data_IF_788549925930
#
_entry.id   IF_788549925930
#
_cell.length_a   1.000
_cell.length_b   1.000
_cell.length_c   1.000
_cell.angle_alpha   90.00
_cell.angle_beta   90.00
_cell.angle_gamma   90.00
#
_symmetry.space_group_name_H-M   'P 1'
#
loop_
_entity.id
_entity.type
_entity.pdbx_description
1 polymer ?
#
# COMPACT_ATOMS: atom_id res chain seq x y z
N UNK A 1 2.90 20.84 12.98
CA UNK A 1 1.58 21.27 11.95
C UNK A 1 0.58 20.32 12.54
N UNK A 2 -0.67 20.46 12.85
CA UNK A 2 -1.93 19.25 12.99
C UNK A 2 -2.51 19.28 11.49
N UNK A 3 -3.55 18.12 12.00
CA UNK A 3 -4.79 17.81 11.02
C UNK A 3 -5.86 18.74 10.96
N UNK A 4 -5.89 19.44 10.23
CA UNK A 4 -6.96 20.46 10.36
C UNK A 4 -8.48 20.08 9.45
N UNK A 5 -8.13 18.74 9.11
CA UNK A 5 -9.71 18.74 8.45
C UNK A 5 -9.48 16.88 8.61
N UNK A 6 -10.73 16.70 8.80
CA UNK A 6 -10.32 14.41 8.53
C UNK A 6 -11.96 14.33 7.50
N UNK A 7 -11.76 13.81 6.04
CA UNK A 7 -13.08 13.84 4.90
C UNK A 7 -13.68 12.57 5.41
N UNK A 8 -14.74 11.82 5.38
CA UNK A 8 -14.39 9.95 5.51
C UNK A 8 -15.06 9.91 3.93
N UNK A 9 -14.25 9.45 3.53
CA UNK A 9 -14.66 8.75 1.77
C UNK A 9 -15.70 8.10 1.83
N UNK A 10 -16.18 7.50 3.02
CA UNK A 10 -17.49 6.63 2.96
C UNK A 10 -18.84 6.81 2.93
N UNK A 11 -18.93 8.62 3.11
CA UNK A 11 -19.98 8.94 3.19
C UNK A 11 -19.99 9.84 2.59
N UNK A 12 -18.99 9.87 1.11
CA UNK A 12 -19.07 10.91 0.18
C UNK A 12 -19.00 10.50 -1.20
N UNK A 13 -19.55 10.77 -2.17
CA UNK A 13 -18.89 9.84 -3.64
C UNK A 13 -18.18 10.66 -4.23
N UNK A 14 -17.23 10.11 -5.03
CA UNK A 14 -15.77 10.54 -5.51
C UNK A 14 -15.88 12.11 -5.78
N UNK A 15 -17.06 12.18 -6.43
CA UNK A 15 -17.14 13.49 -6.80
C UNK A 15 -17.28 14.81 -6.03
N UNK A 16 -18.17 14.12 -4.87
CA UNK A 16 -18.64 15.59 -3.45
C UNK A 16 -17.06 15.43 -3.21
N UNK A 17 -16.17 14.42 -2.73
CA UNK A 17 -14.91 14.29 -1.96
C UNK A 17 -14.31 15.13 -2.91
N UNK A 18 -14.19 15.02 -4.19
CA UNK A 18 -13.25 15.90 -5.10
C UNK A 18 -13.49 17.04 -5.09
N UNK A 19 -14.90 17.94 -4.73
CA UNK A 19 -15.24 19.17 -4.80
C UNK A 19 -15.22 20.03 -3.69
N UNK A 20 -15.02 19.17 -2.94
CA UNK A 20 -14.18 19.84 -1.39
C UNK A 20 -13.07 19.74 -1.24
N UNK A 21 -12.15 18.97 -2.79
CA UNK A 21 -10.67 19.11 -2.13
C UNK A 21 -10.69 20.49 -3.64
N UNK A 22 -11.26 20.48 -3.81
CA UNK A 22 -11.13 21.57 -5.00
C UNK A 22 -11.53 23.13 -4.41
N UNK A 23 -12.60 23.06 -3.26
CA UNK A 23 -12.38 24.37 -2.73
C UNK A 23 -11.63 24.51 -1.93
N UNK A 24 -10.88 23.65 -1.38
CA UNK A 24 -10.01 23.51 0.07
C UNK A 24 -8.54 24.13 -0.48
N UNK A 25 -8.25 23.64 -2.36
CA UNK A 25 -7.27 24.16 -2.71
C UNK A 25 -7.12 25.78 -3.11
N UNK A 26 -8.53 26.07 -3.87
CA UNK A 26 -8.70 27.56 -3.96
C UNK A 26 -8.99 28.18 -2.72
N UNK A 27 -8.78 28.10 -1.23
CA UNK A 27 -8.56 28.74 -0.10
C UNK A 27 -6.98 29.12 -0.12
N UNK A 28 -6.56 27.46 0.24
CA UNK A 28 -4.69 27.30 0.52
C UNK A 28 -4.48 26.42 -0.56
N UNK A 29 -2.99 27.36 -0.39
CA UNK A 29 -2.09 27.13 -1.71
C UNK A 29 -1.85 25.82 -1.86
N UNK A 30 -1.54 25.19 -0.48
CA UNK A 30 -0.51 23.25 -0.44
C UNK A 30 -1.78 22.82 0.30
N UNK A 31 -2.13 21.60 -0.10
CA UNK A 31 -3.01 20.96 0.41
C UNK A 31 -1.64 19.54 0.56
N UNK A 32 -1.89 18.95 1.71
CA UNK A 32 -1.22 17.08 2.13
C UNK A 32 -2.34 16.29 2.54
N UNK A 33 -2.81 15.27 1.61
CA UNK A 33 -3.50 14.89 2.02
C UNK A 33 -2.78 13.41 2.38
N UNK A 34 -3.48 12.94 3.77
CA UNK A 34 -3.10 11.68 4.43
C UNK A 34 -3.70 11.06 5.26
N UNK A 35 -3.10 10.16 5.93
CA UNK A 35 -4.14 9.00 6.36
C UNK A 35 -4.00 7.28 5.85
N UNK A 36 -4.94 6.55 5.90
CA UNK A 36 -4.77 5.14 5.62
C UNK A 36 -4.95 4.98 4.26
N UNK A 37 -3.92 3.69 3.81
CA UNK A 37 -4.27 3.12 2.30
C UNK A 37 -5.18 2.90 2.11
N UNK A 38 -5.86 2.84 1.12
CA UNK A 38 -7.24 2.44 0.82
C UNK A 38 -8.32 3.78 1.14
N UNK A 39 -7.85 4.60 1.97
CA UNK A 39 -8.29 6.09 2.15
C UNK A 39 -9.01 6.92 0.84
N UNK A 40 -8.31 6.80 -0.35
CA UNK A 40 -8.70 7.01 -1.38
C UNK A 40 -8.29 8.59 -1.70
N UNK A 41 -7.12 8.95 -0.95
CA UNK A 41 -6.15 10.05 -0.90
C UNK A 41 -6.14 10.41 -2.59
N UNK A 42 -4.93 9.18 -3.19
CA UNK A 42 -4.77 9.39 -4.94
C UNK A 42 -6.04 9.61 -5.78
N UNK A 43 -7.08 8.75 -5.15
CA UNK A 43 -8.19 8.40 -6.15
C UNK A 43 -9.29 9.77 -6.40
N UNK A 44 -9.26 10.36 -5.32
CA UNK A 44 -9.65 11.81 -4.53
C UNK A 44 -9.07 13.08 -4.88
N UNK A 45 -7.70 13.15 -4.83
CA UNK A 45 -6.75 13.57 -5.45
C UNK A 45 -6.68 14.37 -7.22
N UNK A 46 -6.77 12.72 -7.65
CA UNK A 46 -6.57 12.80 -9.40
C UNK A 46 -7.92 13.29 -9.75
N UNK A 47 -9.18 12.89 -8.96
CA UNK A 47 -10.47 13.44 -9.70
C UNK A 47 -10.77 14.94 -9.00
N UNK A 48 -10.23 15.34 -8.28
CA UNK A 48 -9.76 16.86 -8.10
C UNK A 48 -9.09 17.97 -8.62
N UNK A 49 -8.13 17.37 -9.66
CA UNK A 49 -7.41 17.87 -10.70
C UNK A 49 -8.29 18.65 -11.49
N UNK A 50 -7.85 19.98 -11.78
CA UNK A 50 -8.39 21.21 -12.53
C UNK A 50 -7.24 21.75 -12.96
N UNK A 51 -7.86 23.51 -13.93
CA UNK A 51 -6.80 24.17 -14.35
C UNK A 51 -6.14 24.83 -13.46
N UNK A 52 -6.83 25.10 -12.25
CA UNK A 52 -6.31 25.53 -10.91
C UNK A 52 -4.89 24.90 -10.29
N UNK A 53 -5.16 23.61 -10.62
CA UNK A 53 -3.85 22.95 -9.91
C UNK A 53 -2.92 23.29 -10.44
N UNK A 54 -2.01 23.47 -10.01
CA UNK A 54 -0.23 23.28 -10.81
C UNK A 54 0.31 22.29 -10.74
N UNK A 55 0.87 21.12 -9.44
CA UNK A 55 1.25 20.06 -9.22
C UNK A 55 0.63 19.80 -8.17
N UNK A 56 0.80 17.79 -8.55
CA UNK A 56 0.78 16.81 -7.71
C UNK A 56 1.44 16.15 -7.27
N UNK A 57 1.87 15.63 -6.14
CA UNK A 57 3.06 14.84 -5.99
C UNK A 57 2.47 14.01 -4.89
N UNK A 58 3.58 12.69 -4.50
CA UNK A 58 3.35 11.61 -3.87
C UNK A 58 4.05 11.10 -3.27
N UNK A 59 3.86 11.14 -1.69
CA UNK A 59 5.49 10.56 -0.50
C UNK A 59 5.54 9.19 -0.81
N UNK A 60 7.03 9.16 -1.10
CA UNK A 60 7.79 8.01 -0.67
C UNK A 60 7.39 7.37 0.50
N UNK A 61 6.27 7.73 1.48
CA UNK A 61 6.72 6.70 2.48
C UNK A 61 5.60 5.81 2.77
N UNK A 62 6.77 4.87 3.27
CA UNK A 62 5.97 3.21 3.06
C UNK A 62 4.88 2.69 3.91
N UNK A 63 4.55 3.63 4.52
CA UNK A 63 2.99 2.75 5.33
C UNK A 63 1.63 3.82 4.70
N UNK A 64 1.39 4.95 4.37
CA UNK A 64 0.44 5.48 3.53
C UNK A 64 0.68 6.36 2.39
N UNK A 65 1.52 6.66 1.65
CA UNK A 65 2.09 7.90 1.14
C UNK A 65 0.79 8.86 0.65
N UNK A 66 1.57 9.61 1.24
CA UNK A 66 1.09 10.98 1.57
C UNK A 66 0.62 11.79 -0.11
N UNK A 67 -0.42 12.37 -0.59
CA UNK A 67 -0.53 13.21 -1.60
C UNK A 67 -0.49 14.73 -1.78
N UNK A 68 0.45 15.33 -2.25
CA UNK A 68 0.40 16.84 -2.30
C UNK A 68 0.17 17.58 -3.16
N UNK A 69 -1.03 18.59 -3.02
CA UNK A 69 -1.67 19.37 -4.09
C UNK A 69 -1.22 20.77 -3.89
N UNK A 70 -0.53 20.93 -4.80
CA UNK A 70 0.05 22.45 -4.61
C UNK A 70 -0.67 23.53 -6.04
N UNK A 71 -1.08 24.52 -5.75
CA UNK A 71 -2.26 25.64 -6.54
C UNK A 71 -1.13 26.57 -7.43
N UNK A 72 -1.38 26.44 -8.51
CA UNK A 72 -0.74 26.93 -10.00
C UNK A 72 -0.27 28.23 -9.88
N UNK A 73 -0.68 29.10 -9.32
CA UNK A 73 -0.08 30.35 -8.77
C UNK A 73 1.20 30.16 -7.86
N UNK A 74 0.87 28.91 -6.61
CA UNK A 74 2.06 28.83 -5.64
C UNK A 74 2.97 27.95 -6.53
N UNK A 75 3.10 27.03 -7.25
CA UNK A 75 4.03 26.38 -8.25
C UNK A 75 4.68 27.75 -8.88
N UNK A 76 4.11 28.47 -9.25
CA UNK A 76 4.95 29.28 -10.14
C UNK A 76 5.83 30.56 -9.46
N UNK A 77 4.98 30.68 -8.10
CA UNK A 77 5.59 32.01 -7.34
C UNK A 77 7.20 30.60 -6.62
N UNK A 78 6.53 29.51 -6.40
CA UNK A 78 8.10 28.62 -6.13
C UNK A 78 9.26 28.62 -6.84
N UNK A 79 8.61 28.52 -7.93
CA UNK A 79 9.74 28.35 -9.40
C UNK A 79 11.09 29.16 -9.59
N UNK A 80 10.10 30.99 -8.89
CA UNK A 80 10.58 31.83 -9.17
C UNK A 80 11.93 32.20 -7.88
N UNK A 81 11.51 31.54 -6.21
CA UNK A 81 12.49 31.62 -5.47
C UNK A 81 13.83 30.78 -5.31
N UNK A 82 14.33 31.49 -5.13
CA UNK A 82 16.16 30.37 -4.91
C UNK A 82 16.30 29.71 -3.76
N UNK A 83 16.81 29.37 -2.81
CA UNK A 83 16.66 28.39 -1.40
C UNK A 83 18.12 28.42 -0.99
N UNK A 84 18.55 27.55 -2.12
CA UNK A 84 20.02 27.37 -1.97
C UNK A 84 20.76 27.45 -3.05
N UNK A 85 21.98 27.76 -2.79
CA UNK A 85 23.39 27.98 -4.11
C UNK A 85 23.90 26.50 -3.84
N UNK A 86 23.65 25.42 -4.78
CA UNK A 86 24.28 24.37 -4.59
C UNK A 86 25.22 23.97 -4.99
N UNK A 87 26.78 23.57 -4.91
CA UNK A 87 28.37 23.92 -5.82
C UNK A 87 28.24 22.26 -6.86
N UNK A 88 28.55 22.76 -7.57
CA UNK A 88 28.83 21.82 -8.89
C UNK A 88 30.15 21.17 -8.58
N UNK A 89 30.39 19.74 -8.69
CA UNK A 89 31.78 19.30 -9.11
C UNK A 89 32.31 19.53 -10.09
N UNK A 90 32.28 20.83 -10.48
CA UNK A 90 32.26 21.31 -12.32
C UNK A 90 33.23 22.83 -12.07
N UNK A 91 34.12 22.69 -12.57
CA UNK A 91 35.20 24.47 -12.03
C UNK A 91 35.24 24.54 -13.84
N UNK A 92 35.37 25.91 -13.50
CA UNK A 92 35.69 26.88 -15.14
C UNK A 92 36.80 28.09 -14.25
N UNK A 93 38.04 27.49 -14.73
CA UNK A 93 39.35 27.89 -14.07
C UNK A 93 39.59 27.83 -12.55
N UNK A 94 39.44 28.57 -11.65
CA UNK A 94 39.89 28.44 -10.36
C UNK A 94 38.39 28.76 -9.71
N UNK A 95 37.10 29.06 -10.40
CA UNK A 95 35.65 28.92 -9.92
C UNK A 95 34.74 27.95 -10.44
N UNK A 96 34.19 27.43 -8.85
CA UNK A 96 33.58 26.59 -8.47
C UNK A 96 32.13 26.52 -9.16
N UNK A 97 31.26 26.46 -9.95
CA UNK A 97 29.95 26.39 -10.31
C UNK A 97 29.39 26.03 -9.83
N UNK A 98 27.94 26.68 -9.22
CA UNK A 98 26.54 26.20 -8.61
C UNK A 98 25.28 26.59 -9.62
N UNK A 99 24.71 25.59 -9.07
CA UNK A 99 23.33 25.64 -9.62
C UNK A 99 22.30 26.31 -8.71
N UNK A 100 21.47 26.79 -9.38
CA UNK A 100 20.08 27.47 -8.20
C UNK A 100 19.11 26.49 -7.83
N UNK A 101 19.01 26.24 -6.19
CA UNK A 101 17.60 25.19 -6.12
C UNK A 101 16.71 26.36 -5.73
N UNK A 102 15.46 26.24 -6.49
CA UNK A 102 14.37 26.81 -6.03
C UNK A 102 13.84 26.19 -4.99
N UNK A 103 12.39 27.15 -4.00
CA UNK A 103 11.65 26.28 -3.16
C UNK A 103 11.06 25.80 -3.39
N UNK A 104 10.66 25.64 -4.86
CA UNK A 104 10.52 24.19 -5.63
C UNK A 104 10.79 23.18 -5.69
N UNK A 105 12.29 22.84 -6.17
CA UNK A 105 12.98 22.21 -6.08
C UNK A 105 13.23 21.41 -4.53
N UNK A 106 13.02 22.42 -3.64
CA UNK A 106 13.53 21.59 -2.49
C UNK A 106 12.36 20.81 -1.63
N UNK A 107 11.01 21.47 -2.37
CA UNK A 107 10.16 20.88 -1.67
C UNK A 107 9.92 19.60 -2.30
N UNK A 108 10.14 19.60 -3.83
CA UNK A 108 10.49 18.06 -4.77
C UNK A 108 11.30 16.96 -3.66
N UNK A 109 12.40 17.64 -4.25
CA UNK A 109 13.20 17.06 -3.24
C UNK A 109 12.93 16.27 -1.90
N UNK A 110 12.05 17.09 -0.65
CA UNK A 110 11.55 16.81 -0.04
C UNK A 110 11.10 15.27 0.27
N UNK A 111 10.09 15.32 -0.69
CA UNK A 111 8.70 14.21 -1.04
C UNK A 111 9.62 13.41 -1.60
N UNK A 112 10.48 13.86 -2.47
CA UNK A 112 11.49 12.51 -3.03
C UNK A 112 12.16 11.68 -2.35
N UNK A 113 12.52 12.58 -0.97
CA UNK A 113 14.05 11.57 -0.46
C UNK A 113 13.27 11.63 0.82
N UNK A 114 11.98 11.81 1.67
CA UNK A 114 11.83 11.47 2.93
C UNK A 114 11.55 9.72 2.97
N UNK A 115 12.61 9.21 3.60
CA UNK A 115 12.73 8.03 4.25
C UNK A 115 11.83 8.11 5.07
N UNK A 116 10.76 6.90 5.09
CA UNK A 116 10.18 7.21 6.74
C UNK A 116 10.84 6.41 7.46
N UNK A 117 11.68 6.66 8.25
CA UNK A 117 12.16 6.48 9.39
C UNK A 117 10.82 6.62 10.47
N UNK A 118 10.27 5.19 10.89
CA UNK A 118 9.81 5.50 12.68
C UNK A 118 7.96 6.38 12.48
N UNK A 119 7.40 6.33 11.20
CA UNK A 119 6.07 6.68 10.42
C UNK A 119 5.98 8.02 10.84
N UNK A 120 6.88 8.78 11.37
CA UNK A 120 6.96 10.53 11.70
C UNK A 120 6.81 11.41 9.69
N UNK A 121 6.78 9.95 9.16
CA UNK A 121 6.75 10.54 7.40
C UNK A 121 6.10 11.74 6.95
N UNK A 122 4.46 11.56 7.35
CA UNK A 122 3.78 12.18 6.78
C UNK A 122 3.50 13.47 7.63
N UNK A 123 4.06 13.65 8.78
CA UNK A 123 3.91 14.77 9.90
C UNK A 123 5.18 15.33 9.73
N UNK A 124 6.10 14.81 9.55
CA UNK A 124 7.39 15.42 9.28
C UNK A 124 7.46 16.05 7.80
N UNK A 125 6.72 15.29 6.46
CA UNK A 125 7.11 15.90 5.65
C UNK A 125 6.20 16.92 5.35
N UNK A 126 4.77 16.79 6.20
CA UNK A 126 4.05 18.24 5.91
C UNK A 126 4.93 18.91 6.68
N UNK A 127 5.17 18.91 7.84
CA UNK A 127 6.18 19.76 8.57
C UNK A 127 7.27 20.61 7.58
N UNK A 128 8.40 20.11 7.28
CA UNK A 128 9.16 20.13 5.80
C UNK A 128 8.65 21.28 4.95
N UNK A 129 7.52 21.22 4.43
CA UNK A 129 6.89 21.23 3.13
C UNK A 129 6.52 22.67 3.80
N UNK A 130 5.94 22.95 4.85
CA UNK A 130 5.41 23.85 5.47
C UNK A 130 6.34 24.70 6.00
N UNK A 131 7.34 24.61 6.11
CA UNK A 131 8.66 25.30 6.58
C UNK A 131 9.05 26.14 5.54
N UNK A 132 9.33 25.48 4.41
CA UNK A 132 9.90 25.93 3.14
C UNK A 132 8.49 26.74 2.66
N UNK A 133 7.36 26.50 2.55
CA UNK A 133 6.41 27.13 1.84
C UNK A 133 6.16 28.56 2.62
N UNK A 134 5.90 28.35 4.29
CA UNK A 134 5.24 29.35 5.02
C UNK A 134 6.81 30.45 4.99
N UNK A 135 7.96 30.29 4.87
CA UNK A 135 9.14 31.25 4.60
C UNK A 135 8.79 32.41 3.34
N UNK A 136 7.81 32.01 2.48
CA UNK A 136 7.59 32.61 1.42
C UNK A 136 5.99 32.83 1.25
N UNK A 137 5.35 32.84 2.30
CA UNK A 137 4.23 33.05 2.72
C UNK A 137 3.22 32.56 1.79
N UNK A 138 3.53 31.08 1.73
CA UNK A 138 2.41 30.34 1.20
C UNK A 138 1.84 29.52 1.80
N UNK A 139 0.98 29.36 2.41
CA UNK A 139 -0.21 28.64 3.07
C UNK A 139 -0.30 27.18 2.93
N UNK A 140 -0.03 26.29 3.81
CA UNK A 140 -0.24 24.90 3.69
C UNK A 140 -1.29 24.02 4.80
N UNK A 141 -1.77 23.10 4.43
CA UNK A 141 -2.88 22.51 4.63
C UNK A 141 -3.07 20.84 4.78
N UNK A 142 -2.81 20.65 6.29
CA UNK A 142 -2.94 18.67 6.50
C UNK A 142 -4.60 18.68 6.58
N UNK A 143 -4.69 17.65 5.34
CA UNK A 143 -6.46 17.11 4.94
C UNK A 143 -6.36 15.20 5.33
N UNK A 144 -6.91 15.04 6.64
CA UNK A 144 -7.16 13.57 6.69
C UNK A 144 -8.29 12.67 5.66
N UNK A 145 -7.87 11.64 4.92
CA UNK A 145 -8.92 10.73 4.40
C UNK A 145 -8.59 9.58 5.07
N UNK A 146 -9.99 9.43 5.98
CA UNK A 146 -10.58 8.06 6.40
C UNK A 146 -11.60 7.26 5.55
N UNK A 147 -12.21 6.02 5.90
CA UNK A 147 -13.18 5.24 5.02
C UNK A 147 -13.03 4.17 6.57
N UNK A 148 -14.40 3.51 6.23
CA UNK A 148 -15.00 2.95 7.22
C UNK A 148 -14.43 1.46 6.81
N UNK A 149 -14.08 0.65 8.02
CA UNK A 149 -12.95 -0.55 7.67
C UNK A 149 -13.49 -1.83 6.68
N UNK A 150 -15.11 -1.75 6.26
CA UNK A 150 -15.05 -2.49 5.37
C UNK A 150 -15.08 -2.20 4.03
N UNK A 151 -15.05 -1.25 4.15
CA UNK A 151 -15.23 -0.33 2.80
C UNK A 151 -13.83 -0.14 2.38
N UNK A 152 -12.43 0.39 3.10
CA UNK A 152 -11.32 -0.27 2.99
C UNK A 152 -10.90 -1.58 2.67
N UNK A 153 -11.49 -2.73 3.33
CA UNK A 153 -10.97 -4.17 2.81
C UNK A 153 -11.59 -3.99 1.14
N UNK A 154 -12.95 -3.64 0.60
CA UNK A 154 -13.10 -3.64 -0.55
C UNK A 154 -12.72 -3.19 -1.50
N UNK A 155 -12.50 -1.60 -1.29
CA UNK A 155 -11.22 -0.78 -2.14
C UNK A 155 -9.95 -1.50 -1.94
N UNK A 156 -9.42 -2.35 -1.26
CA UNK A 156 -8.35 -2.90 -1.66
C UNK A 156 -8.04 -4.07 -2.37
N UNK A 157 -8.82 -4.68 -2.02
CA UNK A 157 -9.55 -5.81 -3.30
C UNK A 157 -10.18 -5.50 -4.55
N UNK A 158 -10.53 -4.83 -4.71
CA UNK A 158 -10.74 -4.08 -6.32
C UNK A 158 -10.50 -2.86 -6.68
N UNK A 159 -9.05 -2.47 -5.97
CA UNK A 159 -8.36 -1.34 -6.48
C UNK A 159 -7.57 -1.34 -7.87
N UNK A 160 -7.52 -2.71 -8.38
CA UNK A 160 -6.61 -2.60 -9.73
C UNK A 160 -7.56 -1.99 -11.07
N UNK A 161 -8.95 -2.75 -10.46
CA UNK A 161 -9.90 -3.07 -11.49
C UNK A 161 -10.04 -1.36 -12.30
N UNK A 162 -9.71 -0.65 -11.13
CA UNK A 162 -9.99 1.04 -11.79
C UNK A 162 -8.67 1.62 -11.80
N UNK A 163 -7.72 0.68 -11.75
CA UNK A 163 -6.31 1.70 -12.07
C UNK A 163 -6.06 2.04 -13.09
N UNK A 164 -6.12 1.53 -14.25
CA UNK A 164 -6.21 1.67 -15.99
C UNK A 164 -7.18 3.04 -15.83
N UNK A 165 -8.35 3.33 -15.39
CA UNK A 165 -9.35 4.21 -15.36
C UNK A 165 -8.34 5.36 -14.67
N UNK A 166 -7.83 5.30 -13.69
CA UNK A 166 -7.15 6.33 -12.58
C UNK A 166 -5.92 7.09 -13.02
N UNK A 167 -5.13 5.90 -14.32
CA UNK A 167 -3.60 6.59 -14.51
C UNK A 167 -4.31 7.09 -15.90
N UNK A 168 -5.40 6.67 -16.33
CA UNK A 168 -5.89 7.55 -17.62
C UNK A 168 -6.62 8.86 -17.08
N UNK A 169 -7.23 9.12 -16.48
CA UNK A 169 -7.52 10.44 -15.91
C UNK A 169 -6.22 11.24 -15.41
N UNK A 170 -5.61 10.89 -14.62
CA UNK A 170 -4.44 11.06 -14.59
C UNK A 170 -3.66 12.19 -15.44
N UNK A 171 -3.45 11.30 -16.58
CA UNK A 171 -2.53 11.68 -17.85
C UNK A 171 -3.04 12.70 -18.82
N UNK A 172 -4.27 12.40 -18.40
CA UNK A 172 -5.55 13.44 -19.57
C UNK A 172 -5.73 14.74 -18.74
N UNK A 173 -5.59 14.94 -17.57
CA UNK A 173 -5.40 15.91 -17.02
C UNK A 173 -4.27 16.72 -16.60
N UNK A 174 -3.21 15.79 -16.54
CA UNK A 174 -1.62 16.79 -16.31
C UNK A 174 -1.51 17.42 -17.77
N UNK A 175 -1.67 16.67 -18.85
CA UNK A 175 -1.73 17.02 -20.05
C UNK A 175 -2.50 18.58 -20.42
N UNK A 176 -4.34 18.33 -20.24
CA UNK A 176 -4.86 18.92 -20.24
C UNK A 176 -4.60 20.67 -19.51
N UNK A 177 -4.09 20.31 -18.30
CA UNK A 177 -4.01 21.59 -17.23
C UNK A 177 -2.97 21.92 -17.18
N UNK A 178 -1.86 21.60 -17.69
CA UNK A 178 -0.46 21.34 -17.75
C UNK A 178 -0.22 21.01 -16.40
N UNK A 179 -0.11 20.65 -15.46
CA UNK A 179 0.13 19.66 -14.14
C UNK A 179 1.19 18.91 -14.21
N UNK A 180 2.40 19.52 -13.51
CA UNK A 180 3.17 18.79 -12.81
C UNK A 180 3.16 17.77 -12.01
N UNK A 181 3.33 16.66 -12.07
CA UNK A 181 2.99 15.76 -11.69
C UNK A 181 4.47 14.23 -10.91
N UNK A 182 4.27 13.88 -9.77
CA UNK A 182 5.08 12.10 -9.74
C UNK A 182 4.29 11.03 -9.07
N UNK A 183 2.97 11.36 -9.28
CA UNK A 183 2.18 10.09 -8.81
C UNK A 183 2.45 8.44 -9.85
N UNK A 184 3.13 7.55 -8.68
CA UNK A 184 4.07 6.32 -8.99
C UNK A 184 3.77 5.44 -8.96
N UNK A 185 2.71 5.43 -7.77
CA UNK A 185 1.92 4.18 -7.26
C UNK A 185 0.81 3.82 -7.09
N UNK A 186 -0.14 3.92 -8.61
CA UNK A 186 -1.14 3.59 -9.02
C UNK A 186 -0.80 2.13 -9.27
N UNK A 187 -1.55 1.46 -8.12
CA UNK A 187 -1.66 0.19 -7.43
C UNK A 187 -2.59 -0.77 -8.69
N UNK A 188 -2.04 -1.28 -9.32
CA UNK A 188 -2.57 -2.13 -10.73
C UNK A 188 -2.08 -1.73 -11.94
N UNK A 189 -1.42 -0.71 -11.63
CA UNK A 189 -1.24 -0.33 -13.45
C UNK A 189 0.76 -0.61 -13.62
N UNK A 190 0.03 -0.88 -15.08
CA UNK A 190 1.99 -0.99 -15.59
C UNK A 190 3.05 -0.39 -14.92
N UNK A 191 4.45 -0.31 -14.57
CA UNK A 191 5.26 0.52 -14.20
C UNK A 191 5.55 1.27 -15.64
N UNK A 192 6.05 0.79 -16.40
CA UNK A 192 6.24 1.57 -18.03
C UNK A 192 5.10 2.55 -18.30
N UNK A 193 3.72 2.30 -18.03
CA UNK A 193 3.25 2.74 -18.57
C UNK A 193 2.82 4.40 -17.47
N UNK A 194 3.37 3.94 -16.32
CA UNK A 194 3.28 5.09 -15.24
C UNK A 194 4.67 6.00 -15.57
N UNK A 195 5.58 5.46 -15.96
CA UNK A 195 6.86 6.47 -16.44
C UNK A 195 6.74 7.22 -18.10
N UNK A 196 6.11 6.23 -18.73
CA UNK A 196 5.98 6.63 -20.16
C UNK A 196 5.28 7.89 -20.59
N UNK A 197 4.34 7.74 -19.59
CA UNK A 197 3.12 8.93 -19.72
C UNK A 197 2.34 8.76 -21.16
N UNK A 198 2.10 8.04 -22.06
CA UNK A 198 1.63 7.93 -23.10
C UNK A 198 0.36 7.73 -23.16
N UNK A 199 0.50 6.66 -22.71
CA UNK A 199 -0.77 5.14 -22.97
C UNK A 199 -0.62 4.86 -21.89
N UNK A 200 -2.58 4.04 -21.88
CA UNK A 200 -2.42 3.10 -20.77
C UNK A 200 -2.91 1.66 -22.20
N UNK A 201 -2.38 0.50 -20.95
CA UNK A 201 -2.03 -0.83 -22.31
C UNK A 201 -3.12 -1.93 -21.01
N UNK A 202 -3.03 -2.98 -22.02
CA UNK A 202 -3.56 -4.05 -21.18
C UNK A 202 -2.02 -4.81 -20.81
N UNK A 203 -2.32 -5.48 -19.70
CA UNK A 203 -1.47 -6.05 -19.60
C UNK A 203 -0.77 -7.42 -20.12
N UNK A 204 0.68 -7.92 -20.77
CA UNK A 204 0.54 -8.95 -22.12
C UNK A 204 0.66 -10.25 -20.94
N UNK A 205 0.49 -11.60 -21.24
CA UNK A 205 0.56 -12.29 -20.45
C UNK A 205 1.98 -12.75 -20.12
N UNK A 206 3.30 -12.20 -19.88
CA UNK A 206 4.68 -11.90 -19.36
C UNK A 206 4.49 -10.94 -18.25
N UNK A 207 4.08 -9.91 -18.30
CA UNK A 207 4.00 -9.12 -17.01
C UNK A 207 3.74 -9.45 -15.91
N UNK A 208 4.89 -9.69 -14.62
CA UNK A 208 4.15 -9.66 -13.05
C UNK A 208 3.70 -8.67 -12.75
N UNK A 209 2.29 -9.24 -12.45
CA UNK A 209 1.44 -7.98 -11.88
C UNK A 209 1.18 -8.72 -10.34
N UNK A 210 1.41 -7.73 -9.41
CA UNK A 210 1.57 -8.13 -7.70
C UNK A 210 0.08 -7.60 -7.64
N UNK A 211 -0.76 -8.89 -7.71
CA UNK A 211 -2.49 -8.53 -8.01
C UNK A 211 -3.32 -9.91 -7.41
N UNK A 212 -4.16 -9.76 -8.05
CA UNK A 212 -5.66 -11.00 -7.77
C UNK A 212 -5.10 -11.75 -9.41
N UNK A 213 -4.69 -11.42 -10.06
CA UNK A 213 -4.18 -12.07 -11.19
C UNK A 213 -2.99 -13.41 -10.84
N UNK A 214 -2.26 -12.69 -10.26
CA UNK A 214 -1.69 -13.57 -9.57
C UNK A 214 -1.87 -15.22 -8.59
N UNK A 215 -3.09 -14.76 -8.27
CA UNK A 215 -4.29 -15.91 -8.16
C UNK A 215 -4.41 -16.67 -9.08
N UNK A 216 -4.10 -18.26 -9.21
CA UNK A 216 -4.39 -19.18 -10.27
C UNK A 216 -6.38 -19.28 -9.87
N UNK A 217 -6.68 -19.28 -9.27
CA UNK A 217 -7.72 -20.02 -8.61
C UNK A 217 -8.29 -19.61 -7.12
N UNK A 218 -9.94 -19.02 -6.72
CA UNK A 218 -10.13 -18.86 -5.51
C UNK A 218 -11.21 -19.95 -5.05
N UNK A 219 -11.02 -20.58 -4.07
CA UNK A 219 -12.22 -21.41 -3.60
C UNK A 219 -12.93 -20.98 -2.38
N UNK A 220 -14.17 -20.44 -2.35
CA UNK A 220 -14.64 -20.03 -1.36
C UNK A 220 -15.15 -20.83 -0.13
N UNK A 221 -14.59 -20.36 0.98
CA UNK A 221 -14.53 -20.80 2.33
C UNK A 221 -16.05 -20.27 3.20
N UNK A 222 -16.80 -20.13 2.73
CA UNK A 222 -17.85 -19.51 3.28
C UNK A 222 -18.79 -20.85 4.46
N UNK A 223 -19.09 -20.82 5.72
CA UNK A 223 -19.46 -22.15 5.69
C UNK A 223 -18.66 -23.37 6.24
N UNK A 224 -17.21 -23.02 5.80
CA UNK A 224 -16.30 -24.35 5.99
C UNK A 224 -15.38 -24.05 7.49
N UNK A 225 -15.37 -25.39 8.18
CA UNK A 225 -14.47 -25.39 9.24
C UNK A 225 -13.22 -25.34 8.87
N UNK A 226 -12.07 -25.05 9.78
CA UNK A 226 -10.22 -25.07 9.10
C UNK A 226 -10.44 -26.64 8.89
N UNK A 227 -10.71 -28.02 9.68
CA UNK A 227 -10.44 -29.15 9.28
C UNK A 227 -10.73 -29.49 7.25
N UNK A 228 -11.87 -28.46 7.03
CA UNK A 228 -12.50 -28.60 5.99
C UNK A 228 -11.88 -28.20 4.79
N UNK A 229 -11.10 -26.55 4.66
CA UNK A 229 -9.97 -25.78 4.32
C UNK A 229 -8.65 -26.50 4.10
N UNK A 230 -8.51 -27.02 5.12
CA UNK A 230 -7.01 -27.68 5.29
C UNK A 230 -6.97 -29.03 4.38
N UNK A 231 -7.83 -29.92 4.31
CA UNK A 231 -8.23 -30.91 3.44
C UNK A 231 -8.25 -30.13 1.56
N UNK A 232 -9.29 -29.07 1.66
CA UNK A 232 -9.34 -28.51 0.78
C UNK A 232 -8.28 -27.93 -0.51
N UNK A 233 -7.02 -27.22 0.87
CA UNK A 233 -5.81 -26.49 0.69
C UNK A 233 -4.73 -27.85 -0.06
N UNK A 234 -4.85 -28.75 0.60
CA UNK A 234 -3.78 -30.43 0.92
C UNK A 234 -4.43 -30.86 -0.85
N UNK A 235 -5.29 -31.14 -0.85
CA UNK A 235 -5.82 -31.54 -2.28
C UNK A 235 -5.61 -30.77 -3.64
N UNK A 236 -5.90 -29.52 -3.42
CA UNK A 236 -6.05 -28.52 -4.61
C UNK A 236 -4.32 -28.20 -4.57
N UNK A 237 -3.59 -27.56 -4.16
CA UNK A 237 -2.14 -27.89 -3.79
C UNK A 237 -1.60 -29.50 -4.16
N UNK A 238 -1.95 -30.01 -4.09
CA UNK A 238 -1.18 -31.60 -4.55
C UNK A 238 -2.03 -31.81 -5.90
N UNK A 239 -3.03 -31.41 -6.44
CA UNK A 239 -3.36 -31.46 -7.96
C UNK A 239 -2.84 -30.76 -8.93
N UNK A 240 -3.07 -29.36 -8.45
CA UNK A 240 -2.39 -28.68 -9.36
C UNK A 240 -0.46 -28.29 -9.27
N UNK A 241 -0.18 -28.77 -7.98
CA UNK A 241 1.15 -28.60 -8.21
C UNK A 241 1.67 -27.19 -7.89
N UNK A 242 0.93 -26.10 -7.10
CA UNK A 242 1.32 -24.80 -6.69
C UNK A 242 0.41 -24.71 -5.47
N UNK A 243 1.28 -23.43 -4.94
CA UNK A 243 0.77 -23.24 -3.35
C UNK A 243 -0.34 -22.70 -3.47
N UNK A 244 -0.74 -22.86 -2.01
CA UNK A 244 -2.54 -22.61 -1.84
C UNK A 244 -2.43 -21.73 -0.19
N UNK A 245 -3.43 -20.77 -0.30
CA UNK A 245 -3.42 -20.45 1.04
C UNK A 245 -4.55 -19.66 1.46
N UNK A 246 -4.68 -19.46 2.92
CA UNK A 246 -5.74 -18.75 3.48
C UNK A 246 -5.32 -18.45 4.45
N UNK A 247 -6.46 -17.52 5.19
CA UNK A 247 -6.24 -16.53 6.38
C UNK A 247 -7.13 -16.70 7.50
N UNK A 248 -6.44 -16.81 9.14
CA UNK A 248 -7.22 -17.19 9.96
C UNK A 248 -7.33 -15.94 10.88
N UNK A 249 -8.59 -15.19 11.57
CA UNK A 249 -8.26 -14.47 12.50
C UNK A 249 -8.27 -15.31 13.65
N UNK A 250 -7.31 -14.72 14.73
CA UNK A 250 -7.78 -15.40 16.46
C UNK A 250 -8.03 -14.23 17.26
N UNK A 251 -9.05 -14.06 17.94
CA UNK A 251 -9.51 -13.16 18.78
C UNK A 251 -10.38 -13.71 19.83
N UNK A 252 -10.05 -13.55 20.91
CA UNK A 252 -11.06 -13.84 21.99
C UNK A 252 -11.11 -15.22 22.49
N UNK A 253 -10.08 -16.19 22.16
CA UNK A 253 -10.09 -17.44 22.19
C UNK A 253 -11.04 -18.43 20.84
N UNK A 254 -11.60 -17.19 19.66
CA UNK A 254 -12.13 -18.15 18.76
C UNK A 254 -11.68 -17.52 17.73
N UNK A 255 -11.41 -19.17 16.77
CA UNK A 255 -10.92 -18.75 15.29
C UNK A 255 -11.68 -18.82 14.14
N UNK A 256 -11.58 -17.79 13.49
CA UNK A 256 -12.40 -17.27 12.39
C UNK A 256 -11.56 -17.14 10.87
N UNK A 257 -12.39 -18.17 9.61
CA UNK A 257 -11.36 -18.11 8.99
C UNK A 257 -12.14 -16.86 7.95
N UNK A 258 -10.91 -15.72 7.62
CA UNK A 258 -11.21 -14.47 6.99
C UNK A 258 -10.77 -14.07 5.60
N UNK A 259 -10.41 -15.21 4.89
CA UNK A 259 -10.70 -15.24 3.12
C UNK A 259 -10.53 -16.52 2.57
N UNK A 260 -10.81 -16.58 1.74
CA UNK A 260 -10.94 -17.55 0.54
C UNK A 260 -9.71 -18.52 0.14
N UNK A 261 -9.58 -19.70 0.08
CA UNK A 261 -8.81 -20.35 0.00
C UNK A 261 -7.93 -19.82 -1.74
N UNK A 262 -7.06 -19.28 -1.83
CA UNK A 262 -6.33 -19.12 -3.06
C UNK A 262 -4.92 -19.99 -3.80
N UNK A 263 -5.22 -20.13 -4.43
CA UNK A 263 -4.42 -20.69 -5.42
C UNK A 263 -3.42 -19.70 -5.89
N UNK A 264 -2.45 -19.79 -6.06
CA UNK A 264 -0.92 -18.79 -6.57
C UNK A 264 -1.10 -19.25 -8.36
N UNK A 265 -0.17 -18.25 -9.09
CA UNK A 265 -0.06 -18.26 -10.23
C UNK A 265 1.15 -18.95 -10.25
N UNK A 266 1.34 -19.65 -11.41
CA UNK A 266 2.83 -20.12 -11.73
C UNK A 266 4.20 -19.34 -11.31
N UNK A 267 4.44 -18.25 -11.00
CA UNK A 267 5.57 -17.87 -10.56
C UNK A 267 5.12 -16.75 -9.81
N UNK A 268 3.93 -16.83 -8.48
CA UNK A 268 3.79 -16.20 -7.27
C UNK A 268 3.68 -17.08 -6.31
N UNK A 269 4.20 -16.37 -5.12
CA UNK A 269 3.92 -16.91 -3.56
C UNK A 269 3.09 -16.24 -2.92
N UNK A 270 2.53 -17.00 -1.88
CA UNK A 270 0.40 -16.87 -1.75
C UNK A 270 0.85 -16.37 0.31
N UNK A 271 1.86 -15.92 0.80
CA UNK A 271 1.84 -15.63 2.06
C UNK A 271 1.89 -14.16 2.09
N UNK A 272 2.74 -13.38 1.26
CA UNK A 272 3.00 -12.02 1.07
C UNK A 272 1.54 -11.26 0.88
N UNK A 273 1.42 -11.76 -0.20
CA UNK A 273 0.13 -11.58 -0.84
C UNK A 273 -0.77 -11.59 -0.12
N UNK A 274 -1.46 -12.91 0.23
CA UNK A 274 -2.73 -12.46 1.42
C UNK A 274 -2.31 -11.69 2.26
N UNK A 275 -1.46 -11.22 3.02
CA UNK A 275 -1.28 -10.48 3.97
C UNK A 275 -1.25 -8.94 3.03
N UNK A 276 -1.22 -8.37 2.16
CA UNK A 276 -1.47 -7.53 1.84
C UNK A 276 -2.62 -7.16 1.21
N UNK A 277 -3.37 -8.03 0.32
CA UNK A 277 -4.74 -7.77 -0.22
C UNK A 277 -5.57 -8.15 1.27
N UNK A 278 -5.72 -8.68 2.35
CA UNK A 278 -6.95 -8.78 2.80
C UNK A 278 -6.82 -8.63 4.18
N UNK A 279 -5.46 -7.87 5.04
CA UNK A 279 -5.30 -7.80 6.42
C UNK A 279 -4.47 -6.15 6.10
N UNK A 280 -4.00 -6.24 5.38
CA UNK A 280 -3.47 -4.18 5.62
C UNK A 280 -2.77 -3.99 6.56
N UNK A 281 -1.26 -4.99 6.83
CA UNK A 281 -0.65 -4.34 8.17
C UNK A 281 0.00 -3.17 7.71
N UNK A 282 -0.12 -2.27 8.61
CA UNK A 282 0.34 -0.96 9.55
C UNK A 282 2.00 -1.13 10.10
N UNK A 283 2.79 -0.40 10.02
CA UNK A 283 3.65 -0.32 10.85
C UNK A 283 3.16 0.43 11.97
N UNK A 284 3.16 -0.01 13.53
CA UNK A 284 3.06 1.16 14.33
C UNK A 284 4.15 1.75 15.07
N UNK A 285 4.10 2.92 15.34
CA UNK A 285 5.81 3.52 15.61
C UNK A 285 6.67 3.67 16.52
N UNK A 286 7.85 3.94 16.78
CA UNK A 286 8.36 4.96 17.45
C UNK A 286 8.90 4.74 19.26
N UNK A 287 10.03 5.23 18.80
CA UNK A 287 11.11 5.53 20.25
C UNK A 287 10.60 5.20 21.64
N UNK A 288 11.04 3.56 22.26
CA UNK A 288 11.45 3.50 23.26
C UNK A 288 11.77 1.87 23.24
N UNK A 289 12.43 1.89 22.02
CA UNK A 289 13.73 0.75 22.34
C UNK A 289 12.86 -0.86 21.80
N UNK A 290 11.95 -1.37 21.04
CA UNK A 290 11.33 -2.37 20.65
C UNK A 290 11.66 -2.67 19.31
N UNK A 291 12.12 -3.52 19.17
CA UNK A 291 12.61 -3.88 17.73
C UNK A 291 11.53 -4.47 16.61
N UNK A 292 10.68 -3.71 15.65
CA UNK A 292 10.00 -4.63 14.65
C UNK A 292 8.96 -5.13 14.79
N UNK A 293 7.78 -4.49 14.44
CA UNK A 293 6.32 -4.81 14.81
C UNK A 293 5.47 -4.04 13.39
N UNK A 294 4.87 -4.95 12.30
CA UNK A 294 3.94 -4.30 11.42
C UNK A 294 2.39 -5.00 12.09
N UNK A 295 1.84 -4.25 12.75
CA UNK A 295 0.35 -4.53 13.39
C UNK A 295 -0.75 -4.39 12.20
N UNK A 296 -1.53 -5.80 12.31
CA UNK A 296 -2.76 -5.68 11.47
C UNK A 296 -3.70 -4.51 12.12
N UNK A 297 -4.31 -4.05 10.74
CA UNK A 297 -5.65 -3.56 11.01
C UNK A 297 -6.89 -3.72 11.47
N UNK A 298 -6.93 -5.12 11.93
CA UNK A 298 -8.08 -5.98 12.44
C UNK A 298 -7.22 -6.55 13.89
N UNK A 299 -8.33 -6.43 14.88
CA UNK A 299 -7.90 -6.45 16.52
C UNK A 299 -7.91 -8.28 16.63
N UNK A 300 -6.41 -8.81 16.65
CA UNK A 300 -6.45 -10.36 16.94
C UNK A 300 -5.44 -10.72 16.15
N UNK A 301 -5.17 -11.95 16.57
CA UNK A 301 -3.85 -12.55 16.12
C UNK A 301 -4.13 -13.27 14.51
N UNK A 302 -3.19 -12.72 13.36
CA UNK A 302 -3.65 -13.03 12.18
C UNK A 302 -2.64 -14.15 12.24
N UNK A 303 -2.83 -15.40 11.90
CA UNK A 303 -2.28 -16.74 11.00
C UNK A 303 -2.50 -16.58 9.24
N UNK A 304 -1.23 -16.97 8.72
CA UNK A 304 -1.83 -17.46 7.05
C UNK A 304 -1.24 -19.25 7.20
N UNK A 305 -2.14 -19.43 6.62
CA UNK A 305 -1.93 -20.89 6.44
C UNK A 305 -1.98 -21.50 4.96
N UNK A 306 -0.28 -21.91 4.48
CA UNK A 306 -0.52 -22.03 2.90
C UNK A 306 0.34 -23.17 2.94
N UNK A 307 0.80 -23.69 1.55
CA UNK A 307 0.80 -25.35 1.05
C UNK A 307 2.17 -24.93 0.95
N UNK A 308 2.96 -25.93 0.61
CA UNK A 308 4.42 -25.96 0.22
C UNK A 308 4.52 -27.45 -0.11
N UNK A 309 5.24 -26.93 -1.66
CA UNK A 309 5.67 -28.07 -2.81
C UNK A 309 7.30 -28.50 -2.72
N UNK A 310 8.01 -27.69 -1.68
CA UNK A 310 9.21 -28.68 -2.22
C UNK A 310 8.99 -29.56 -1.06
N UNK A 311 10.67 -30.81 -1.40
CA UNK A 311 11.32 -32.17 -0.41
C UNK A 311 11.94 -31.25 0.85
N UNK A 312 11.69 -29.89 0.39
CA UNK A 312 12.44 -29.20 2.12
C UNK A 312 11.95 -28.96 3.33
N UNK A 313 12.51 -28.20 3.90
CA UNK A 313 12.15 -27.91 5.49
C UNK A 313 10.92 -26.49 4.87
N UNK A 314 9.88 -27.22 6.15
CA UNK A 314 8.26 -26.66 5.54
C UNK A 314 7.95 -25.28 5.32
N UNK A 315 8.95 -24.62 6.91
CA UNK A 315 8.78 -23.17 7.00
C UNK A 315 9.89 -23.11 6.68
N UNK A 316 10.19 -21.84 5.37
CA UNK A 316 11.02 -20.80 4.90
C UNK A 316 11.75 -19.86 5.68
N UNK A 317 13.05 -19.75 5.45
CA UNK A 317 13.12 -18.40 5.87
C UNK A 317 12.63 -16.93 5.99
N UNK A 318 12.09 -16.76 4.31
CA UNK A 318 10.85 -16.53 4.21
C UNK A 318 9.83 -16.28 5.02
N UNK A 319 8.99 -17.13 5.58
CA UNK A 319 8.03 -17.40 6.17
C UNK A 319 8.54 -16.96 7.91
N UNK A 320 9.40 -17.30 7.91
CA UNK A 320 10.22 -16.77 9.85
C UNK A 320 9.99 -15.15 9.73
N UNK A 321 10.99 -14.86 8.39
CA UNK A 321 11.12 -13.56 8.59
C UNK A 321 9.41 -12.56 7.84
N UNK A 322 8.76 -13.48 7.46
CA UNK A 322 7.51 -13.10 7.24
C UNK A 322 6.65 -12.91 8.85
N UNK A 323 6.92 -13.66 9.37
CA UNK A 323 6.05 -14.16 10.84
C UNK A 323 6.67 -12.82 11.77
N UNK A 324 7.91 -12.52 11.84
CA UNK A 324 8.78 -11.72 13.04
C UNK A 324 8.27 -10.11 12.64
N UNK A 325 8.50 -10.15 11.29
CA UNK A 325 8.01 -8.78 10.51
C UNK A 325 6.45 -8.30 10.83
N UNK A 326 5.88 -9.18 10.68
CA UNK A 326 4.48 -8.67 10.65
C UNK A 326 3.37 -9.12 11.92
N UNK A 327 3.92 -9.97 13.10
CA UNK A 327 3.92 -10.05 14.37
C UNK A 327 2.48 -11.44 14.22
N UNK A 328 2.72 -11.83 13.01
CA UNK A 328 1.53 -13.04 12.38
C UNK A 328 2.41 -14.51 13.26
N UNK A 329 0.97 -15.57 12.62
CA UNK A 329 1.61 -17.04 12.72
C UNK A 329 1.44 -17.40 11.60
N UNK A 330 2.81 -18.09 11.07
CA UNK A 330 2.88 -18.09 9.70
C UNK A 330 2.48 -19.66 10.02
N UNK A 331 1.57 -20.26 9.34
CA UNK A 331 1.53 -22.10 8.97
C UNK A 331 1.73 -22.56 7.66
N UNK A 332 2.69 -23.62 7.58
CA UNK A 332 2.46 -24.47 6.46
C UNK A 332 2.68 -25.86 6.26
N UNK A 333 2.00 -26.08 5.39
CA UNK A 333 1.16 -27.97 5.51
C UNK A 333 1.93 -28.16 3.99
N UNK A 334 2.70 -29.42 4.11
CA UNK A 334 3.03 -29.96 3.16
C UNK A 334 2.31 -30.88 2.25
N UNK A 335 2.32 -31.26 1.29
CA UNK A 335 1.54 -32.01 0.34
C UNK A 335 1.31 -33.41 0.75
N UNK A 336 2.24 -34.20 1.78
CA UNK A 336 1.70 -35.13 2.21
C UNK A 336 1.11 -35.12 3.97
N UNK A 337 0.32 -33.58 4.25
CA UNK A 337 -0.16 -33.44 5.64
C UNK A 337 1.01 -32.88 6.40
N UNK A 338 2.08 -33.11 6.51
CA UNK A 338 3.35 -32.75 7.57
C UNK A 338 2.59 -30.93 7.48
N UNK A 339 2.63 -30.91 9.24
CA UNK A 339 2.76 -29.21 9.40
C UNK A 339 3.51 -28.86 9.87
N UNK A 340 4.36 -27.59 9.60
CA UNK A 340 5.01 -26.66 10.34
C UNK A 340 4.66 -25.51 10.56
N UNK A 341 4.47 -24.60 11.54
CA UNK A 341 4.31 -23.79 12.47
C UNK A 341 5.22 -22.99 13.08
N UNK A 342 4.91 -21.28 12.96
CA UNK A 342 5.93 -20.35 13.70
C UNK A 342 5.39 -20.37 15.09
N UNK A 343 4.27 -20.73 15.34
CA UNK A 343 3.59 -20.76 17.19
C UNK A 343 3.84 -22.25 16.92
N UNK A 344 4.34 -23.35 17.88
CA UNK A 344 4.38 -24.33 18.24
C UNK A 344 3.15 -25.51 19.02
N UNK A 345 2.37 -24.48 19.59
CA UNK A 345 1.07 -24.71 20.00
C UNK A 345 0.40 -24.91 19.11
N UNK A 346 0.45 -24.00 17.92
CA UNK A 346 -0.60 -24.29 17.22
C UNK A 346 -0.66 -25.16 15.72
N UNK A 347 0.42 -25.79 16.07
CA UNK A 347 0.93 -27.02 14.99
C UNK A 347 0.23 -27.88 15.60
N UNK A 348 0.52 -28.49 16.60
CA UNK A 348 -0.02 -29.35 17.48
C UNK A 348 -1.60 -29.39 17.52
N UNK A 349 -2.39 -28.41 17.59
CA UNK A 349 -3.90 -28.49 17.69
C UNK A 349 -3.80 -28.69 16.03
N UNK A 350 -3.30 -28.45 15.04
CA UNK A 350 -4.11 -28.40 13.83
C UNK A 350 -3.48 -30.34 13.29
N UNK A 351 -2.28 -30.76 13.85
CA UNK A 351 -2.08 -32.04 13.06
C UNK A 351 -3.10 -32.77 14.44
N UNK A 352 -4.15 -32.41 15.12
CA UNK A 352 -4.90 -32.64 16.14
C UNK A 352 -6.42 -33.23 15.01
N UNK A 353 -6.85 -31.80 14.74
CA UNK A 353 -7.75 -31.42 13.82
C UNK A 353 -7.64 -33.02 12.35
N UNK A 354 -6.54 -32.80 11.86
CA UNK A 354 -5.95 -33.69 11.07
C UNK A 354 -5.74 -34.88 11.12
N UNK A 355 -5.37 -35.35 12.37
CA UNK A 355 -5.79 -36.60 12.78
C UNK A 355 -7.03 -37.14 13.40
N UNK A 356 -7.73 -36.18 13.82
CA UNK A 356 -9.34 -37.10 14.04
C UNK A 356 -10.29 -37.00 13.17
N UNK A 357 -10.67 -36.39 11.70
CA UNK A 357 -10.54 -36.42 10.33
C UNK A 357 -10.27 -37.51 10.14
N UNK A 358 -8.95 -37.99 9.67
CA UNK A 358 -8.74 -39.26 9.25
C UNK A 358 -9.21 -40.22 10.18
N UNK A 359 -9.92 -40.42 11.18
CA UNK A 359 -10.31 -41.56 12.11
C UNK A 359 -12.00 -41.48 11.62
N UNK A 360 -12.67 -40.71 11.28
CA UNK A 360 -13.69 -40.12 10.84
C UNK A 360 -14.32 -40.76 8.78
N UNK A 361 -13.18 -40.53 8.55
CA UNK A 361 -13.53 -41.36 7.24
C UNK A 361 -13.20 -42.69 6.78
N UNK A 362 -12.45 -43.90 7.87
CA UNK A 362 -12.08 -44.85 8.25
C UNK A 362 -13.14 -45.32 9.04
#
# INVERSE_FOLDING_TARGET
MEISETINTSRHTKQEAAKILKDKLSETAILILVGPQGGGKTTVAIESLDENTGAIFEGRVRAAQPVIMIRKDAVKKLKNLVVEHRPLPIYEGDQQLYTEITAYDAIRATIENIFDILELGEIELATKISGIAKEHGIDTRIIELIAEPDELRIRRKYRKDDAKARLSTLIYKEKKYHIDSDILSIQGAKILDIINRDRVGAFSDDEISRTTDDFGKTIQTDGKTIAECLKILIQTSKQEKREAGFLVLHKYKHERIISDIILAGEHSTIGVTLLEVYVGFRQKGGILGIQEVYKPDIVGVIEVIHSHHGDGELLSTEDRGAAGRFGIIVTVIGANGRIDSTHYPRKETLQGIMHEEQKTEK
#
